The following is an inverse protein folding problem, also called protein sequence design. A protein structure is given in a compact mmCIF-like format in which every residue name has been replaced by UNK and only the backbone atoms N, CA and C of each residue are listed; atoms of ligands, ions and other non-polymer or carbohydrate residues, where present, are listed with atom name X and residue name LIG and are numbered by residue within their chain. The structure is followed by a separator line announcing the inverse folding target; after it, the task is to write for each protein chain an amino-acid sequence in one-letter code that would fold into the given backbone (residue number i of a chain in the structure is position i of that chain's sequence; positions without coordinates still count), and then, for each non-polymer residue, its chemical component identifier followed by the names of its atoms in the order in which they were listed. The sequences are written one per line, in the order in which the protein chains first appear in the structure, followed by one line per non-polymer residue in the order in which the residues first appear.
data_IF_920673078461
#
_entry.id   IF_920673078461
#
_cell.length_a   1.000
_cell.length_b   1.000
_cell.length_c   1.000
_cell.angle_alpha   90.00
_cell.angle_beta   90.00
_cell.angle_gamma   90.00
#
_symmetry.space_group_name_H-M   'P 1'
#
loop_
_entity.id
_entity.type
_entity.pdbx_description
1 polymer ?
#
# COMPACT_ATOMS: atom_id res chain seq x y z
N UNK A 1 -16.86 -3.03 -2.60
CA UNK A 1 -15.44 -3.24 -1.99
C UNK A 1 -14.91 -4.64 -1.46
N UNK A 2 -15.99 -5.15 0.13
CA UNK A 2 -15.63 -6.21 0.67
C UNK A 2 -15.93 -7.84 -0.14
N UNK A 3 -16.89 -7.74 -1.16
CA UNK A 3 -17.27 -8.42 -2.27
C UNK A 3 -15.92 -9.24 -3.13
N UNK A 4 -15.41 -7.76 -3.33
CA UNK A 4 -14.45 -8.21 -4.02
C UNK A 4 -12.61 -8.46 -3.52
N UNK A 5 -12.69 -8.40 -2.29
CA UNK A 5 -11.56 -8.33 -1.86
C UNK A 5 -11.69 -9.98 -0.94
N UNK A 6 -12.50 -10.75 -0.64
CA UNK A 6 -13.27 -11.87 0.16
C UNK A 6 -12.52 -12.92 -1.07
N UNK A 7 -12.95 -12.99 -2.31
CA UNK A 7 -12.74 -13.90 -3.43
C UNK A 7 -11.09 -13.99 -3.51
N UNK A 8 -10.64 -12.70 -3.32
CA UNK A 8 -9.16 -12.49 -3.60
C UNK A 8 -8.59 -12.89 -2.56
N UNK A 9 -8.50 -12.82 -1.32
CA UNK A 9 -7.90 -13.90 -0.21
C UNK A 9 -8.34 -14.93 -0.47
N UNK A 10 -9.38 -15.48 -0.37
CA UNK A 10 -9.48 -16.69 -1.01
C UNK A 10 -8.84 -17.33 -1.58
N UNK A 11 -8.57 -16.86 -2.56
CA UNK A 11 -7.54 -17.19 -3.97
C UNK A 11 -6.25 -17.57 -3.50
N UNK A 12 -5.72 -16.16 -2.86
CA UNK A 12 -4.34 -16.19 -2.29
C UNK A 12 -4.27 -17.05 -1.39
N UNK A 13 -5.31 -17.65 -0.16
CA UNK A 13 -4.68 -18.86 0.60
C UNK A 13 -4.82 -20.53 -0.31
N UNK A 14 -5.49 -20.20 -1.86
CA UNK A 14 -5.68 -21.65 -2.40
C UNK A 14 -3.93 -21.34 -3.00
N UNK A 15 -3.88 -20.66 -3.72
CA UNK A 15 -2.56 -20.30 -4.18
C UNK A 15 -1.68 -20.86 -3.49
N UNK A 16 -0.99 -20.23 -2.25
CA UNK A 16 -0.40 -19.86 -0.84
C UNK A 16 -0.64 -22.09 -0.61
N UNK A 17 -1.61 -22.52 -0.62
CA UNK A 17 -1.82 -23.77 -0.54
C UNK A 17 -1.71 -24.79 -1.55
N UNK A 18 -1.76 -24.29 -2.78
CA UNK A 18 -1.79 -25.48 -4.37
C UNK A 18 -0.11 -25.45 -4.56
N UNK A 19 0.65 -24.61 -4.11
CA UNK A 19 2.36 -23.74 -4.62
C UNK A 19 2.98 -24.07 -3.14
N UNK A 20 2.80 -24.65 -2.45
CA UNK A 20 3.65 -24.99 -0.92
C UNK A 20 4.55 -26.32 -1.23
N UNK A 21 5.37 -26.45 -2.31
CA UNK A 21 6.16 -27.12 -2.52
C UNK A 21 7.09 -26.77 -3.62
N UNK A 22 6.79 -25.48 -4.67
CA UNK A 22 7.17 -25.62 -6.07
C UNK A 22 8.02 -23.97 -5.88
N UNK A 23 7.24 -23.22 -5.12
CA UNK A 23 7.92 -21.68 -5.29
C UNK A 23 7.38 -21.04 -3.89
N UNK A 24 8.07 -20.38 -3.14
CA UNK A 24 8.03 -19.16 -2.13
C UNK A 24 7.15 -17.84 -2.45
N UNK A 25 5.96 -17.58 -1.36
CA UNK A 25 5.77 -17.56 -0.30
C UNK A 25 5.45 -19.16 0.45
N UNK A 26 5.70 -19.66 1.43
CA UNK A 26 4.66 -20.68 1.67
C UNK A 26 4.03 -20.61 3.04
N UNK A 27 3.43 -21.26 3.80
CA UNK A 27 1.57 -20.65 3.80
C UNK A 27 1.76 -19.66 5.03
N UNK A 28 3.00 -20.11 5.78
CA UNK A 28 2.95 -19.07 7.21
C UNK A 28 3.79 -17.98 6.96
N UNK A 29 4.48 -17.95 5.86
CA UNK A 29 5.52 -16.52 5.28
C UNK A 29 3.84 -15.69 4.60
N UNK A 30 3.33 -16.42 3.92
CA UNK A 30 2.05 -15.62 3.67
C UNK A 30 1.21 -15.12 4.67
N UNK A 31 0.78 -15.92 5.21
CA UNK A 31 -0.05 -15.30 6.22
C UNK A 31 0.49 -14.52 7.54
N UNK A 32 1.80 -14.56 7.41
CA UNK A 32 2.56 -13.27 8.32
C UNK A 32 2.43 -11.98 7.15
N UNK A 33 2.68 -11.89 6.24
CA UNK A 33 2.45 -11.25 5.14
C UNK A 33 0.92 -10.38 5.00
N UNK A 34 0.19 -11.56 4.91
CA UNK A 34 -1.22 -11.01 5.30
C UNK A 34 -1.42 -10.26 6.38
N UNK A 35 -1.11 -10.35 7.70
CA UNK A 35 -1.15 -10.08 8.59
C UNK A 35 -0.65 -8.66 8.93
N UNK A 36 0.76 -8.38 8.47
CA UNK A 36 2.00 -7.25 8.49
C UNK A 36 0.59 -6.11 7.94
N UNK A 37 0.71 -6.86 6.23
CA UNK A 37 0.29 -5.68 5.45
C UNK A 37 -0.85 -5.23 5.99
N UNK A 38 -1.79 -6.10 6.32
CA UNK A 38 -3.08 -5.63 6.65
C UNK A 38 -3.01 -4.73 8.16
N UNK A 39 -2.21 -5.02 8.94
CA UNK A 39 -1.79 -4.34 10.15
C UNK A 39 -0.82 -3.31 10.03
N UNK A 40 -0.18 -3.31 9.08
CA UNK A 40 0.42 -1.79 8.80
C UNK A 40 -0.04 -0.79 8.26
N UNK A 41 -0.94 -1.32 6.82
CA UNK A 41 -2.25 -0.45 6.79
C UNK A 41 -3.03 0.19 7.61
N UNK A 42 -3.45 -0.68 8.15
CA UNK A 42 -4.46 -0.36 9.17
C UNK A 42 -4.20 0.28 10.29
N UNK A 43 -2.79 0.68 10.64
CA UNK A 43 -2.44 1.41 11.94
C UNK A 43 -2.16 2.92 11.23
N UNK A 44 -1.83 2.65 9.90
CA UNK A 44 -1.98 4.05 8.99
C UNK A 44 -3.05 5.04 8.95
N UNK A 45 -4.26 3.93 8.54
CA UNK A 45 -5.45 4.28 8.28
C UNK A 45 -6.02 5.04 9.90
N UNK A 46 -5.99 4.34 10.82
CA UNK A 46 -6.07 4.96 12.33
C UNK A 46 -5.39 6.20 13.16
N UNK A 47 -4.23 6.18 12.15
CA UNK A 47 -3.54 7.33 12.08
C UNK A 47 -3.46 8.50 11.61
N UNK A 48 -3.97 8.24 10.31
CA UNK A 48 -4.63 9.25 9.40
C UNK A 48 -5.96 9.80 9.94
N UNK A 49 -7.05 9.25 10.28
CA UNK A 49 -8.26 9.37 11.01
C UNK A 49 -7.72 10.77 12.49
N UNK A 50 -6.82 9.72 13.04
CA UNK A 50 -6.56 10.16 14.01
C UNK A 50 -5.97 11.92 13.73
N UNK A 51 -5.06 12.24 13.02
CA UNK A 51 -4.10 12.77 12.33
C UNK A 51 -5.34 14.21 12.11
N UNK A 52 -6.40 13.56 11.45
CA UNK A 52 -7.37 14.47 10.55
C UNK A 52 -8.38 15.51 11.47
N UNK A 53 -8.58 14.44 12.82
CA UNK A 53 -9.04 14.75 13.63
C UNK A 53 -8.58 15.97 14.68
N UNK A 54 -7.08 15.53 14.92
CA UNK A 54 -6.43 16.89 15.88
C UNK A 54 -6.36 18.34 15.19
N UNK A 55 -5.81 18.17 13.96
CA UNK A 55 -5.76 18.88 13.22
C UNK A 55 -6.83 19.70 12.55
N UNK A 56 -8.04 19.31 12.52
CA UNK A 56 -9.30 20.06 12.27
C UNK A 56 -9.37 20.72 13.64
N UNK A 57 -9.30 20.05 14.71
CA UNK A 57 -9.15 20.97 16.23
C UNK A 57 -8.45 21.92 16.23
N UNK A 58 -7.55 22.23 15.73
CA UNK A 58 -6.54 22.71 15.83
C UNK A 58 -6.88 24.22 14.58
N UNK A 59 -7.42 23.77 13.53
CA UNK A 59 -7.55 24.69 12.19
C UNK A 59 -8.74 25.08 11.73
N UNK A 60 -9.62 24.79 12.79
CA UNK A 60 -10.92 25.59 12.47
C UNK A 60 -11.75 24.88 11.46
N UNK A 61 -11.20 24.12 10.07
CA UNK A 61 -11.29 23.62 9.08
C UNK A 61 -11.78 22.47 9.12
N UNK A 62 -12.81 21.92 8.40
CA UNK A 62 -13.01 20.46 8.35
C UNK A 62 -12.36 19.96 6.70
N UNK A 63 -10.70 19.33 7.78
CA UNK A 63 -10.13 18.63 6.48
C UNK A 63 -10.81 17.14 6.45
N UNK A 64 -11.55 17.11 5.34
CA UNK A 64 -12.43 15.81 4.65
C UNK A 64 -11.70 15.09 4.21
N UNK A 65 -10.53 14.61 3.85
CA UNK A 65 -9.89 13.79 3.77
C UNK A 65 -9.38 12.99 4.91
N UNK A 66 -9.68 11.69 4.50
CA UNK A 66 -8.60 10.69 4.57
C UNK A 66 -8.18 10.13 3.74
N UNK A 67 -6.67 10.62 3.98
CA UNK A 67 -5.58 10.29 2.87
C UNK A 67 -5.35 8.83 2.57
N UNK A 68 -6.09 7.69 3.60
CA UNK A 68 -5.87 6.46 3.52
C UNK A 68 -7.53 5.76 3.54
N UNK A 69 -7.92 5.33 2.51
CA UNK A 69 -9.04 4.59 2.09
C UNK A 69 -9.39 3.32 3.23
N UNK A 70 -10.35 2.29 3.52
CA UNK A 70 -10.08 1.09 4.24
C UNK A 70 -9.65 -0.06 3.04
N UNK A 71 -10.20 0.62 1.77
CA UNK A 71 -9.63 -0.36 0.69
C UNK A 71 -8.52 -0.50 0.51
N UNK A 72 -7.49 0.26 0.50
CA UNK A 72 -5.77 0.45 0.47
C UNK A 72 -5.46 -0.68 2.04
N UNK A 73 -6.28 -0.89 3.01
CA UNK A 73 -5.91 -1.18 4.10
C UNK A 73 -5.75 -3.05 3.46
N UNK A 74 -6.65 -3.26 3.22
CA UNK A 74 -7.45 -4.53 2.90
C UNK A 74 -6.79 -4.94 1.28
N UNK A 75 -6.38 -4.09 0.55
CA UNK A 75 -5.30 -4.83 -0.78
C UNK A 75 -4.21 -4.35 -0.19
N UNK A 76 -3.29 -4.15 0.55
CA UNK A 76 -2.40 -4.01 1.68
C UNK A 76 -2.40 -5.18 2.35
N UNK A 77 -3.36 -6.03 2.72
CA UNK A 77 -3.20 -7.31 3.30
C UNK A 77 -3.50 -8.06 2.67
N UNK A 78 -3.90 -8.06 1.21
CA UNK A 78 -4.12 -9.18 0.34
C UNK A 78 -2.91 -9.53 -0.88
N UNK A 79 -2.18 -8.06 -0.95
CA UNK A 79 -0.44 -8.13 -1.69
C UNK A 79 0.63 -8.63 -0.60
N UNK A 80 0.50 -8.31 0.86
CA UNK A 80 1.00 -9.20 1.72
C UNK A 80 1.06 -10.82 1.64
N UNK A 81 -0.27 -10.80 1.66
CA UNK A 81 -0.47 -12.84 1.64
C UNK A 81 0.01 -13.13 0.27
N UNK A 82 0.13 -12.62 -0.88
CA UNK A 82 0.54 -12.71 -2.22
C UNK A 82 2.05 -13.20 -2.33
N UNK A 83 2.58 -12.05 -1.30
CA UNK A 83 4.18 -12.02 -2.04
C UNK A 83 4.88 -12.53 -0.68
N UNK A 84 4.22 -12.42 0.77
CA UNK A 84 5.17 -12.90 1.89
C UNK A 84 5.50 -11.68 2.83
N UNK A 85 5.63 -12.02 3.53
CA UNK A 85 5.71 -10.14 4.13
C UNK A 85 7.55 -9.87 3.96
N UNK A 86 8.40 -10.62 3.39
CA UNK A 86 9.49 -9.93 3.35
C UNK A 86 9.62 -9.47 2.31
N UNK A 87 8.63 -9.95 1.11
CA UNK A 87 8.56 -8.63 -0.27
C UNK A 87 7.69 -7.62 0.08
N UNK A 88 6.96 -8.05 1.09
CA UNK A 88 5.70 -6.99 1.06
C UNK A 88 6.28 -5.55 1.89
N UNK A 89 7.58 -5.79 2.81
CA UNK A 89 8.34 -4.60 3.11
C UNK A 89 8.62 -3.71 2.10
N UNK A 90 9.20 -4.60 1.37
CA UNK A 90 10.17 -4.14 0.31
C UNK A 90 9.16 -3.04 -1.10
N UNK A 91 7.97 -4.01 -0.99
CA UNK A 91 6.66 -3.21 -2.03
C UNK A 91 6.76 -2.11 -1.08
N UNK A 92 6.31 -1.94 -0.25
CA UNK A 92 5.72 -1.08 0.44
C UNK A 92 6.69 0.04 0.39
N UNK A 93 7.56 0.09 0.70
CA UNK A 93 9.24 0.99 0.49
C UNK A 93 8.64 1.59 -0.85
N UNK A 94 8.23 0.97 -1.64
CA UNK A 94 8.26 1.13 -3.45
C UNK A 94 7.30 2.20 -3.23
N UNK A 95 6.29 1.84 -2.44
CA UNK A 95 5.10 2.39 -2.47
C UNK A 95 4.96 3.79 -2.15
N UNK A 96 5.30 3.72 -1.18
CA UNK A 96 6.24 4.93 -0.65
C UNK A 96 6.62 6.40 -1.49
N UNK A 97 7.61 5.83 -1.68
CA UNK A 97 8.47 6.37 -2.56
C UNK A 97 7.42 6.60 -3.70
N UNK A 98 6.78 6.10 -4.91
CA UNK A 98 5.44 6.25 -6.09
C UNK A 98 4.68 7.36 -5.21
N UNK A 99 3.78 6.94 -4.45
CA UNK A 99 3.08 8.11 -3.55
C UNK A 99 3.77 9.23 -3.43
N UNK A 100 4.86 9.06 -2.99
CA UNK A 100 5.48 10.87 -2.87
C UNK A 100 5.39 11.41 -4.15
N UNK A 101 6.34 10.54 -5.06
CA UNK A 101 6.68 10.90 -6.38
C UNK A 101 5.09 11.42 -6.98
N UNK A 102 4.22 11.27 -6.95
CA UNK A 102 2.90 11.31 -7.65
C UNK A 102 2.01 12.46 -6.83
N UNK A 103 2.44 12.39 -4.97
CA UNK A 103 1.86 13.95 -5.29
C UNK A 103 2.93 15.17 -5.40
N UNK A 104 4.17 15.01 -5.51
CA UNK A 104 4.98 16.15 -5.90
C UNK A 104 4.54 16.05 -7.58
N UNK A 105 4.35 15.51 -8.32
CA UNK A 105 4.11 15.55 -9.88
C UNK A 105 2.10 16.37 -9.61
N UNK A 106 1.59 15.74 -9.18
CA UNK A 106 0.49 15.91 -9.15
C UNK A 106 0.64 17.97 -8.78
N UNK A 107 0.90 17.68 -7.18
CA UNK A 107 0.78 19.72 -6.53
C UNK A 107 1.81 20.55 -7.95
N UNK A 108 2.78 19.96 -8.94
CA UNK A 108 3.48 20.96 -9.47
C UNK A 108 2.89 20.95 -10.84
N UNK A 109 2.34 19.84 -11.68
CA UNK A 109 1.56 20.45 -12.88
C UNK A 109 0.14 21.36 -12.61
N UNK A 110 -0.43 20.76 -11.60
CA UNK A 110 -1.14 22.21 -11.19
C UNK A 110 -0.93 23.22 -10.78
N UNK A 111 0.50 23.66 -10.19
CA UNK A 111 1.17 24.73 -10.06
C UNK A 111 1.26 25.56 -11.58
N UNK A 112 1.40 24.87 -12.51
CA UNK A 112 1.78 25.25 -13.86
C UNK A 112 0.20 24.88 -14.71
N UNK A 113 -0.55 24.67 -14.19
CA UNK A 113 -1.56 24.72 -15.06
C UNK A 113 -2.95 25.80 -14.33
N UNK A 114 -2.56 26.84 -13.32
CA UNK A 114 -3.36 28.13 -12.92
C UNK A 114 -4.54 28.09 -12.29
N UNK A 115 -4.80 26.14 -11.52
CA UNK A 115 -6.24 25.83 -11.17
C UNK A 115 -6.22 26.13 -9.60
N UNK A 116 -6.88 26.63 -8.93
CA UNK A 116 -7.38 26.79 -7.68
C UNK A 116 -7.33 25.02 -6.73
N UNK A 117 -6.08 25.41 -5.82
CA UNK A 117 -6.06 24.67 -4.54
C UNK A 117 -7.37 23.84 -4.26
N UNK A 118 -7.54 22.49 -4.52
CA UNK A 118 -7.85 21.71 -3.37
C UNK A 118 -7.18 20.86 -2.45
N UNK A 119 -6.41 21.54 -1.91
CA UNK A 119 -5.27 20.58 -0.96
C UNK A 119 -5.38 18.74 -0.38
N UNK A 120 -6.46 18.59 -0.87
CA UNK A 120 -7.76 17.89 -0.30
C UNK A 120 -8.63 17.33 -1.12
N UNK A 121 -7.87 16.80 -2.25
CA UNK A 121 -8.11 15.76 -3.08
C UNK A 121 -7.39 14.70 -2.27
N UNK A 122 -8.49 13.32 -1.94
CA UNK A 122 -7.80 11.90 -1.90
C UNK A 122 -7.25 11.71 -3.06
N UNK A 123 -5.62 11.24 -2.98
CA UNK A 123 -4.83 10.68 -4.00
C UNK A 123 -4.98 9.11 -3.36
N UNK A 124 -5.71 8.42 -4.18
CA UNK A 124 -5.95 7.32 -4.51
C UNK A 124 -4.36 6.01 -4.20
N UNK A 125 -4.11 5.69 -3.19
CA UNK A 125 -2.94 5.03 -2.57
C UNK A 125 -3.01 3.38 -3.21
N UNK A 126 -4.13 2.78 -3.46
CA UNK A 126 -4.30 1.43 -4.07
C UNK A 126 -3.42 1.59 -5.54
N UNK A 127 -3.30 2.44 -6.47
CA UNK A 127 -2.51 2.54 -7.61
C UNK A 127 -0.55 2.26 -7.28
N UNK A 128 -0.67 2.64 -6.72
CA UNK A 128 0.62 3.14 -5.72
C UNK A 128 1.68 1.35 -5.12
N UNK A 129 0.23 0.84 -4.31
CA UNK A 129 0.47 -0.09 -3.52
C UNK A 129 0.40 -1.56 -4.74
N UNK A 130 -0.24 -1.30 -6.10
CA UNK A 130 -0.29 -2.09 -7.06
C UNK A 130 1.03 -2.46 -7.56
N UNK A 131 1.72 -1.05 -7.78
CA UNK A 131 2.72 -0.77 -8.74
C UNK A 131 3.70 -1.32 -7.56
N UNK A 132 4.25 -0.98 -6.38
CA UNK A 132 4.65 -1.09 -5.69
C UNK A 132 4.82 -3.24 -5.67
N UNK A 133 3.67 -3.92 -5.60
CA UNK A 133 3.72 -5.19 -6.16
C UNK A 133 4.32 -5.60 -6.85
N UNK A 134 3.68 -5.18 -8.21
CA UNK A 134 4.02 -5.60 -9.09
C UNK A 134 5.49 -5.67 -9.77
N UNK A 135 6.30 -4.07 -9.31
CA UNK A 135 7.85 -4.80 -9.04
C UNK A 135 8.19 -5.15 -8.57
N UNK A 136 7.74 -5.64 -7.34
CA UNK A 136 8.54 -6.71 -6.30
C UNK A 136 8.15 -8.13 -6.97
N UNK A 137 7.41 -8.29 -7.95
CA UNK A 137 6.89 -9.82 -8.44
C UNK A 137 7.84 -9.66 -9.51
N UNK A 138 8.02 -8.97 -10.19
CA UNK A 138 8.80 -8.62 -11.63
C UNK A 138 10.19 -8.60 -11.54
N UNK A 139 10.57 -8.32 -10.37
CA UNK A 139 12.20 -7.43 -9.90
C UNK A 139 12.70 -7.74 -8.63
N UNK A 140 12.12 -9.26 -7.82
CA UNK A 140 12.56 -9.06 -6.59
C UNK A 140 14.04 -9.26 -6.25
N UNK A 141 14.83 -9.70 -6.88
CA UNK A 141 16.32 -9.95 -6.85
C UNK A 141 17.38 -8.85 -7.38
N UNK A 142 16.55 -7.96 -7.87
CA UNK A 142 17.43 -6.73 -8.15
C UNK A 142 16.82 -5.53 -7.30
N UNK A 143 15.91 -5.13 -7.54
CA UNK A 143 15.13 -4.35 -6.10
C UNK A 143 16.12 -4.88 -4.60
N UNK A 144 15.87 -6.19 -4.39
CA UNK A 144 16.39 -6.47 -2.81
C UNK A 144 18.35 -6.11 -2.83
N UNK A 145 19.16 -6.83 -4.15
CA UNK A 145 20.34 -6.04 -4.15
C UNK A 145 20.51 -4.59 -4.52
N UNK A 146 19.68 -3.80 -4.43
CA UNK A 146 19.46 -1.97 -4.90
C UNK A 146 19.40 -1.50 -3.38
N UNK A 147 18.78 -2.21 -2.44
CA UNK A 147 17.94 -1.79 -1.42
C UNK A 147 19.16 -2.32 -0.10
N UNK A 148 19.44 -3.31 -0.55
CA UNK A 148 20.49 -3.78 0.83
C UNK A 148 22.06 -4.10 0.23
N UNK A 149 22.27 -3.18 -0.93
CA UNK A 149 23.94 -2.64 -1.36
C UNK A 149 24.18 -3.84 -1.74
N UNK A 150 23.87 -4.31 -2.72
CA UNK A 150 24.89 -5.91 -3.15
C UNK A 150 26.36 -5.35 -3.37
N UNK A 151 27.17 -6.40 -2.55
CA UNK A 151 28.42 -6.50 -2.90
C UNK A 151 28.12 -7.79 -3.60
#
# INVERSE_FOLDING_TARGET
MFVVINPFVVVAILDALLTQKNAPPEIVEALIGGAVGYGVFFLLYQGGFLFTRIMSKRRGREIKEVAFGYGDVMLAGVVGLLIGWRLFLFSMYITIILGALGALLFILSRRLLGTRYSAFTALPYGPYIVAGALIMILFPTQVGGLLLGAR
#
